data_IF_729454329706
#
_entry.id   IF_729454329706
#
_cell.length_a   1.000
_cell.length_b   1.000
_cell.length_c   1.000
_cell.angle_alpha   90.00
_cell.angle_beta   90.00
_cell.angle_gamma   90.00
#
_symmetry.space_group_name_H-M   'P 1'
#
loop_
_entity.id
_entity.type
_entity.pdbx_description
1 polymer ?
#
# COMPACT_ATOMS: atom_id res chain seq x y z
N UNK A 1 -56.57 -10.74 -17.67
CA UNK A 1 -55.52 -9.92 -17.99
C UNK A 1 -54.45 -10.09 -17.15
N UNK A 2 -53.26 -11.02 -17.25
CA UNK A 2 -51.75 -10.76 -16.77
C UNK A 2 -51.20 -9.20 -16.96
N UNK A 3 -50.62 -8.06 -15.91
CA UNK A 3 -49.73 -7.59 -16.44
C UNK A 3 -48.40 -7.79 -15.84
N UNK A 4 -47.46 -8.58 -16.92
CA UNK A 4 -46.29 -8.78 -16.48
C UNK A 4 -45.36 -7.25 -16.31
N UNK A 5 -44.63 -7.73 -14.77
CA UNK A 5 -43.84 -6.90 -14.37
C UNK A 5 -42.06 -7.56 -14.55
N UNK A 6 -41.49 -7.58 -15.05
CA UNK A 6 -39.89 -7.58 -15.62
C UNK A 6 -38.96 -7.45 -15.37
N UNK A 7 -38.90 -7.72 -13.77
CA UNK A 7 -37.63 -8.06 -13.17
C UNK A 7 -36.59 -8.68 -13.61
N UNK A 8 -34.94 -7.92 -13.94
CA UNK A 8 -33.91 -8.00 -14.55
C UNK A 8 -33.67 -8.84 -13.13
N UNK A 9 -32.90 -10.18 -13.29
CA UNK A 9 -32.13 -10.65 -12.21
C UNK A 9 -31.09 -10.39 -12.32
N UNK A 10 -30.32 -9.51 -11.55
CA UNK A 10 -29.17 -9.39 -11.51
C UNK A 10 -28.96 -10.67 -10.33
N UNK A 11 -28.01 -11.19 -11.06
CA UNK A 11 -27.24 -12.58 -10.06
C UNK A 11 -26.42 -12.11 -9.04
N UNK A 12 -26.93 -11.55 -8.00
CA UNK A 12 -25.90 -11.25 -6.88
C UNK A 12 -24.97 -12.75 -6.30
N UNK A 13 -24.04 -12.42 -6.76
CA UNK A 13 -23.21 -13.43 -6.10
C UNK A 13 -22.75 -13.13 -4.50
N UNK A 14 -23.54 -13.79 -3.82
CA UNK A 14 -23.17 -14.06 -2.37
C UNK A 14 -22.17 -14.51 -2.00
N UNK A 15 -21.26 -13.30 -2.07
CA UNK A 15 -19.76 -13.06 -1.57
C UNK A 15 -20.40 -13.56 -0.10
N UNK A 16 -19.49 -14.98 0.46
CA UNK A 16 -19.73 -15.29 1.94
C UNK A 16 -19.12 -14.42 2.51
N UNK A 17 -19.87 -14.12 3.47
CA UNK A 17 -18.38 -13.62 4.59
C UNK A 17 -18.17 -14.91 4.95
N UNK A 18 -16.94 -14.64 5.00
CA UNK A 18 -16.14 -16.00 5.72
C UNK A 18 -16.27 -15.51 6.24
N UNK A 19 -16.43 -16.74 7.34
CA UNK A 19 -16.39 -16.22 9.36
C UNK A 19 -15.00 -15.32 9.23
N UNK A 20 -15.46 -14.59 9.82
CA UNK A 20 -14.03 -13.48 10.74
C UNK A 20 -13.59 -14.33 11.84
N UNK A 21 -12.21 -15.47 12.01
CA UNK A 21 -12.15 -15.90 12.96
C UNK A 21 -12.04 -15.12 14.21
N UNK A 22 -12.62 -15.75 15.09
CA UNK A 22 -12.81 -15.10 16.73
C UNK A 22 -11.44 -14.81 16.92
N UNK A 23 -11.32 -13.49 16.67
CA UNK A 23 -9.78 -12.29 17.17
C UNK A 23 -10.03 -12.80 18.57
N UNK A 24 -9.27 -13.72 19.35
CA UNK A 24 -8.92 -14.07 20.32
C UNK A 24 -7.59 -12.44 20.92
N UNK A 25 -7.15 -11.75 22.24
CA UNK A 25 -6.49 -10.77 21.96
C UNK A 25 -5.23 -11.35 21.37
N UNK A 26 -4.44 -12.70 21.46
CA UNK A 26 -3.23 -12.99 21.42
C UNK A 26 -3.09 -12.82 19.84
N UNK A 27 -3.94 -13.20 18.84
CA UNK A 27 -4.13 -13.07 17.32
C UNK A 27 -3.23 -11.12 16.88
N UNK A 28 -3.51 -10.63 18.12
CA UNK A 28 -3.35 -8.91 17.76
C UNK A 28 -1.74 -8.96 17.45
N UNK A 29 -0.88 -9.87 18.18
CA UNK A 29 0.43 -10.16 17.72
C UNK A 29 0.88 -10.42 16.52
N UNK A 30 0.12 -11.38 15.40
CA UNK A 30 -0.04 -11.73 14.99
C UNK A 30 0.19 -10.73 13.45
N UNK A 31 -0.50 -9.74 13.54
CA UNK A 31 -0.61 -8.43 13.05
C UNK A 31 0.76 -7.61 13.44
N UNK A 32 2.16 -7.81 12.22
CA UNK A 32 3.15 -7.15 12.84
C UNK A 32 3.22 -5.50 13.08
N UNK A 33 4.72 -5.27 13.08
CA UNK A 33 4.40 -3.73 14.17
C UNK A 33 3.58 -2.60 13.15
N UNK A 34 3.11 -1.59 14.03
CA UNK A 34 1.80 -0.75 12.95
C UNK A 34 2.02 0.63 13.34
N UNK A 35 1.89 1.59 12.59
CA UNK A 35 1.85 2.53 13.49
C UNK A 35 0.61 3.79 12.25
N UNK A 36 -0.62 4.53 12.57
CA UNK A 36 -0.75 5.52 11.56
C UNK A 36 -0.65 6.72 12.07
N UNK A 37 -0.43 7.53 10.55
CA UNK A 37 -1.02 8.92 10.52
C UNK A 37 -2.02 9.40 9.57
N UNK A 38 -2.28 10.62 10.14
CA UNK A 38 -3.31 11.95 9.74
C UNK A 38 -2.59 12.64 8.76
N UNK A 39 -3.19 13.26 7.73
CA UNK A 39 -2.26 14.01 6.70
C UNK A 39 -3.05 15.13 7.31
N UNK A 40 -2.15 16.14 8.42
CA UNK A 40 -2.34 17.18 9.23
C UNK A 40 -2.19 18.62 8.19
N UNK A 41 -1.81 18.47 7.39
CA UNK A 41 -1.24 19.21 6.51
C UNK A 41 -1.16 18.72 4.66
N UNK A 42 -1.99 19.06 3.90
CA UNK A 42 -1.29 18.28 2.60
C UNK A 42 0.26 19.08 2.32
N UNK A 43 1.20 18.29 2.55
CA UNK A 43 2.84 17.80 2.62
C UNK A 43 3.10 19.01 1.73
N UNK A 44 2.60 19.61 0.89
CA UNK A 44 3.22 20.90 0.30
C UNK A 44 4.16 21.90 0.96
N UNK A 45 3.86 21.75 2.50
CA UNK A 45 4.94 22.57 3.21
C UNK A 45 6.28 21.51 3.50
N UNK A 46 6.02 20.37 4.04
CA UNK A 46 7.17 19.44 4.01
C UNK A 46 6.84 18.17 3.74
N UNK A 47 7.89 18.17 2.64
CA UNK A 47 7.80 17.17 1.70
C UNK A 47 8.37 15.58 2.49
N UNK A 48 8.44 15.77 3.84
CA UNK A 48 8.65 14.70 4.52
C UNK A 48 7.59 14.48 5.58
N UNK A 49 7.16 13.07 5.74
CA UNK A 49 6.42 12.42 6.42
C UNK A 49 7.35 11.82 7.92
N UNK A 50 6.98 12.45 9.16
CA UNK A 50 7.73 12.06 10.30
C UNK A 50 7.19 10.89 11.31
N UNK A 51 8.07 9.57 11.18
CA UNK A 51 7.45 8.42 11.93
C UNK A 51 7.51 8.34 13.41
N UNK A 52 6.66 8.31 14.10
CA UNK A 52 6.17 8.71 15.48
C UNK A 52 7.34 7.67 16.45
N UNK A 53 7.39 8.91 17.64
CA UNK A 53 8.51 8.45 18.66
C UNK A 53 8.84 6.94 18.85
N UNK A 54 7.55 6.83 19.63
CA UNK A 54 7.55 5.31 20.25
C UNK A 54 7.57 4.42 19.03
N UNK A 55 7.58 4.47 18.33
CA UNK A 55 7.64 3.26 16.71
C UNK A 55 8.96 3.21 16.14
N UNK A 56 9.79 4.78 16.55
CA UNK A 56 11.17 4.93 16.47
C UNK A 56 11.79 3.78 17.93
N UNK A 57 11.69 4.14 18.81
CA UNK A 57 12.12 4.06 20.05
C UNK A 57 12.17 2.28 20.11
N UNK A 58 10.59 2.01 19.68
CA UNK A 58 10.91 0.00 19.55
C UNK A 58 11.32 -0.32 18.62
N UNK A 59 10.94 0.29 17.44
CA UNK A 59 11.51 -1.33 15.74
C UNK A 59 12.53 -0.04 15.21
N UNK A 60 13.64 0.30 15.75
CA UNK A 60 14.72 1.55 14.84
C UNK A 60 15.73 0.18 14.26
N UNK A 61 16.06 -0.83 14.72
CA UNK A 61 16.96 -1.82 14.36
C UNK A 61 16.41 -2.42 13.29
N UNK A 62 15.37 -3.08 13.69
CA UNK A 62 15.01 -4.22 12.91
C UNK A 62 13.96 -3.54 11.06
N UNK A 63 13.81 -2.53 11.16
CA UNK A 63 12.71 -1.63 10.40
C UNK A 63 13.48 -0.48 9.65
N UNK A 64 14.41 -0.10 10.45
CA UNK A 64 14.35 1.83 10.21
C UNK A 64 16.16 1.81 10.32
N UNK A 65 16.79 0.94 10.23
CA UNK A 65 18.49 1.14 10.24
C UNK A 65 18.62 1.13 8.89
N UNK A 66 18.23 0.37 7.80
CA UNK A 66 18.35 0.98 6.23
C UNK A 66 18.53 2.68 5.95
N UNK A 67 18.70 3.07 4.90
CA UNK A 67 19.08 4.22 4.49
C UNK A 67 17.12 4.57 3.47
N UNK A 68 16.32 3.66 3.64
CA UNK A 68 14.76 3.90 2.79
C UNK A 68 14.06 2.32 3.57
N UNK A 69 12.77 2.37 2.99
CA UNK A 69 11.55 2.26 3.50
C UNK A 69 11.11 1.76 2.07
N UNK A 70 10.79 0.96 1.92
CA UNK A 70 9.72 0.19 0.90
C UNK A 70 7.99 0.05 1.43
N UNK A 71 7.14 1.24 0.68
CA UNK A 71 6.05 1.44 0.83
C UNK A 71 4.86 0.51 -0.16
N UNK A 72 4.22 -0.50 -0.20
CA UNK A 72 3.66 -1.07 -0.90
C UNK A 72 1.74 -0.49 -0.64
N UNK A 73 0.88 -0.22 -1.51
CA UNK A 73 -0.53 -0.78 -1.30
C UNK A 73 -1.18 -1.44 -1.86
N UNK A 74 -2.93 -1.88 -2.02
CA UNK A 74 -3.33 -2.17 -2.54
C UNK A 74 -3.32 -2.99 -4.29
N UNK A 75 -2.72 -1.74 -4.66
CA UNK A 75 -2.59 -1.80 -6.28
C UNK A 75 -1.58 -2.60 -6.81
N UNK A 76 -0.40 -3.10 -6.01
CA UNK A 76 0.56 -4.04 -6.19
C UNK A 76 2.11 -2.96 -6.47
N UNK A 77 1.80 -1.70 -6.23
CA UNK A 77 2.86 -0.71 -6.51
C UNK A 77 4.01 -0.91 -5.24
N UNK A 78 5.58 -0.69 -5.84
CA UNK A 78 6.49 -0.31 -4.37
C UNK A 78 6.64 0.55 -4.69
N UNK A 79 7.33 1.68 -3.56
CA UNK A 79 7.54 2.80 -3.86
C UNK A 79 8.65 2.93 -3.03
N UNK A 80 9.99 3.20 -2.87
CA UNK A 80 11.32 3.32 -2.30
C UNK A 80 11.54 5.11 -2.13
N UNK A 81 11.49 5.06 -0.69
CA UNK A 81 11.47 6.42 0.04
C UNK A 81 12.67 6.00 0.90
N UNK A 82 13.33 7.79 0.82
CA UNK A 82 14.47 7.80 1.50
C UNK A 82 14.39 7.77 3.07
N UNK A 83 14.70 7.44 3.71
CA UNK A 83 14.85 7.82 5.21
C UNK A 83 15.66 8.86 5.63
N UNK A 84 15.50 9.78 6.12
CA UNK A 84 16.16 11.08 6.68
C UNK A 84 16.48 10.29 8.20
N UNK A 85 17.46 11.13 9.08
CA UNK A 85 17.82 10.25 10.49
C UNK A 85 18.36 12.09 10.94
N UNK A 86 17.77 12.14 12.16
CA UNK A 86 18.48 13.41 12.67
C UNK A 86 17.78 13.56 14.38
N UNK A 87 19.04 14.30 14.84
CA UNK A 87 18.43 14.03 16.54
C UNK A 87 17.52 12.71 17.65
N UNK A 88 17.84 11.98 16.65
CA UNK A 88 16.66 10.95 17.47
C UNK A 88 15.63 10.33 16.63
N UNK A 89 15.45 11.28 15.58
CA UNK A 89 14.27 10.94 14.74
C UNK A 89 14.14 10.88 13.60
N UNK A 90 13.48 10.05 13.08
CA UNK A 90 13.23 9.33 11.27
C UNK A 90 11.83 9.97 10.97
N UNK A 91 12.20 10.21 9.79
CA UNK A 91 11.07 10.76 8.45
C UNK A 91 11.88 10.35 6.71
N UNK A 92 10.08 9.96 6.31
CA UNK A 92 10.24 9.41 5.50
C UNK A 92 10.50 10.79 4.15
N UNK A 93 11.54 10.78 3.22
CA UNK A 93 11.76 11.84 2.94
C UNK A 93 11.82 11.72 1.46
N UNK A 94 13.29 12.09 0.60
CA UNK A 94 12.69 11.87 -0.79
C UNK A 94 11.96 10.90 -1.31
N UNK A 95 11.12 10.87 -2.25
CA UNK A 95 9.81 9.86 -3.13
C UNK A 95 8.94 10.26 -1.99
N UNK A 96 8.59 10.61 -0.69
CA UNK A 96 7.24 10.51 -0.11
C UNK A 96 6.18 11.29 -0.68
N UNK A 97 6.79 12.66 -1.49
CA UNK A 97 6.19 13.44 -2.30
C UNK A 97 5.29 12.79 -3.64
N UNK A 98 6.04 11.99 -4.15
CA UNK A 98 5.76 11.25 -5.09
C UNK A 98 4.61 10.11 -4.91
N UNK A 99 4.93 9.61 -3.71
CA UNK A 99 3.70 8.82 -2.87
C UNK A 99 2.49 9.94 -2.56
N UNK A 100 2.53 10.41 -2.16
CA UNK A 100 1.46 11.57 -2.16
C UNK A 100 0.82 12.23 -2.99
N UNK A 101 1.13 12.53 -4.20
CA UNK A 101 1.13 12.80 -5.53
C UNK A 101 0.69 11.63 -6.35
N UNK A 102 0.91 10.79 -6.58
CA UNK A 102 0.58 9.82 -6.78
C UNK A 102 -1.35 8.78 -6.43
N UNK A 103 -1.31 9.08 -4.76
CA UNK A 103 -2.76 9.10 -3.93
C UNK A 103 -3.31 9.98 -3.92
N UNK A 104 -2.67 11.19 -4.87
CA UNK A 104 -3.53 12.40 -4.10
C UNK A 104 -4.13 12.52 -2.85
N UNK A 105 -3.08 12.45 -2.07
CA UNK A 105 -3.45 12.51 -0.84
C UNK A 105 -3.96 13.94 0.14
N UNK A 106 -4.87 13.82 0.39
CA UNK A 106 -5.30 15.14 0.76
C UNK A 106 -5.42 15.01 2.46
N UNK A 107 -6.00 16.46 2.77
CA UNK A 107 -6.20 17.34 4.61
C UNK A 107 -7.06 16.15 5.02
N UNK A 108 -6.46 15.47 6.02
CA UNK A 108 -7.35 14.60 6.98
C UNK A 108 -7.43 13.22 6.58
N UNK A 109 -6.95 13.08 5.47
CA UNK A 109 -6.20 11.42 4.87
C UNK A 109 -5.33 10.63 6.24
N UNK A 110 -6.04 9.18 6.47
CA UNK A 110 -5.56 8.62 7.46
C UNK A 110 -4.85 7.60 6.71
N UNK A 111 -3.61 7.15 7.36
CA UNK A 111 -2.65 6.44 6.55
C UNK A 111 -2.29 5.05 7.29
N UNK A 112 -2.59 4.08 7.33
CA UNK A 112 -1.99 3.10 8.14
C UNK A 112 -0.87 2.37 7.84
N UNK A 113 0.22 2.42 8.17
CA UNK A 113 1.48 1.54 7.95
C UNK A 113 1.69 0.34 8.81
N UNK A 114 1.60 -0.48 8.06
CA UNK A 114 1.86 -1.98 9.17
C UNK A 114 3.20 -2.75 8.39
N UNK A 115 4.55 -3.48 8.83
CA UNK A 115 5.59 -3.49 8.46
C UNK A 115 5.35 -5.39 7.93
N UNK A 116 5.71 -5.65 7.01
CA UNK A 116 5.76 -7.34 6.31
C UNK A 116 7.28 -7.51 6.76
N UNK A 117 7.73 -8.47 7.48
CA UNK A 117 8.88 -8.93 8.42
C UNK A 117 9.45 -9.72 7.28
N UNK A 118 8.21 -10.70 6.67
CA UNK A 118 8.72 -10.86 5.27
C UNK A 118 9.44 -10.69 3.85
N UNK A 119 9.04 -9.24 3.82
CA UNK A 119 8.91 -8.74 2.79
C UNK A 119 9.92 -7.78 3.13
N UNK A 120 10.26 -7.44 3.84
CA UNK A 120 10.88 -6.23 4.75
C UNK A 120 10.18 -4.76 3.88
N UNK A 121 9.06 -4.69 3.93
CA UNK A 121 7.80 -3.30 3.56
C UNK A 121 7.08 -2.90 4.69
N UNK A 122 6.38 -2.18 4.25
CA UNK A 122 5.13 -1.28 4.70
C UNK A 122 4.03 -1.80 3.94
N UNK A 123 2.98 -2.35 4.58
CA UNK A 123 2.10 -2.48 3.71
C UNK A 123 1.12 -1.09 4.22
N UNK A 124 1.25 -0.19 3.36
CA UNK A 124 -0.10 1.44 3.59
C UNK A 124 -1.53 1.34 2.83
N UNK A 125 -2.31 1.06 4.01
CA UNK A 125 -3.52 1.17 3.73
C UNK A 125 -3.58 2.35 3.95
N UNK A 126 -4.73 3.01 2.84
CA UNK A 126 -5.09 4.50 2.63
C UNK A 126 -6.80 5.06 2.60
N UNK A 127 -6.97 5.46 4.04
CA UNK A 127 -8.32 6.19 4.41
C UNK A 127 -8.48 7.34 3.88
N UNK A 128 -10.01 7.65 2.96
CA UNK A 128 -9.86 8.98 2.49
C UNK A 128 -10.81 9.87 4.20
N UNK A 129 -11.35 10.82 4.24
CA UNK A 129 -12.31 11.69 4.85
C UNK A 129 -13.82 11.28 5.25
N UNK A 130 -13.97 9.49 4.34
CA UNK A 130 -15.52 9.21 4.51
C UNK A 130 -14.90 7.80 5.04
N UNK A 131 -13.52 7.56 5.92
CA UNK A 131 -13.52 6.76 6.88
C UNK A 131 -13.58 5.41 5.79
N UNK A 132 -13.26 5.28 4.95
CA UNK A 132 -13.24 4.28 3.29
C UNK A 132 -11.69 4.34 2.67
N UNK A 133 -11.06 2.87 2.90
CA UNK A 133 -10.33 2.65 1.96
C UNK A 133 -10.33 3.17 0.47
N UNK A 134 -9.39 4.13 -0.17
CA UNK A 134 -9.35 4.58 -1.49
C UNK A 134 -9.66 3.55 -2.80
N UNK A 135 -9.97 3.82 -3.66
CA UNK A 135 -9.59 2.98 -4.62
C UNK A 135 -8.82 3.06 -5.38
N UNK A 136 -8.03 2.04 -5.58
CA UNK A 136 -6.42 2.02 -6.54
C UNK A 136 -6.60 1.62 -8.16
N UNK A 137 -5.97 2.51 -8.86
CA UNK A 137 -5.79 1.98 -10.43
C UNK A 137 -4.88 0.64 -10.19
N UNK A 138 -5.72 -0.21 -10.39
CA UNK A 138 -5.12 -1.64 -11.04
C UNK A 138 -4.09 -1.55 -12.27
N UNK A 139 -2.79 -1.36 -12.54
CA UNK A 139 -2.17 -1.51 -13.31
C UNK A 139 -1.61 -3.21 -13.54
N UNK A 140 -2.85 -3.67 -15.02
CA UNK A 140 -2.34 -5.12 -15.29
C UNK A 140 -1.13 -5.06 -16.38
N UNK A 141 -0.38 -5.85 -15.27
CA UNK A 141 1.35 -5.92 -16.60
C UNK A 141 1.38 -6.59 -17.44
N UNK A 142 0.57 -6.26 -18.80
CA UNK A 142 0.22 -6.84 -19.77
C UNK A 142 1.55 -6.88 -20.48
N UNK A 143 2.51 -7.25 -19.85
CA UNK A 143 3.97 -7.55 -20.56
C UNK A 143 4.58 -9.05 -21.19
N UNK A 144 3.39 -9.71 -21.93
CA UNK A 144 4.12 -10.60 -22.61
C UNK A 144 5.02 -10.45 -23.12
N UNK A 145 6.02 -11.59 -22.89
CA UNK A 145 7.76 -11.94 -23.58
C UNK A 145 6.84 -11.65 -24.87
N UNK A 146 7.28 -11.47 -25.40
CA UNK A 146 7.53 -11.71 -27.02
C UNK A 146 8.98 -12.32 -27.15
N UNK A 147 8.90 -13.24 -27.71
CA UNK A 147 9.52 -14.39 -27.66
C UNK A 147 10.70 -14.13 -28.99
N UNK A 148 11.80 -13.58 -28.63
CA UNK A 148 13.16 -13.60 -29.88
C UNK A 148 13.16 -14.63 -30.68
N UNK A 149 12.45 -14.66 -31.30
CA UNK A 149 12.55 -15.80 -33.07
C UNK A 149 13.77 -15.48 -33.40
N UNK A 150 14.61 -16.83 -33.29
CA UNK A 150 15.65 -16.65 -33.77
C UNK A 150 16.39 -16.88 -35.12
N UNK A 151 16.43 -15.90 -36.28
CA UNK A 151 16.48 -15.98 -37.18
C UNK A 151 17.74 -16.78 -37.33
N UNK A 152 17.55 -17.79 -38.18
CA UNK A 152 19.23 -18.82 -38.57
C UNK A 152 18.63 -18.57 -40.03
N UNK A 153 20.19 -17.87 -40.36
CA UNK A 153 20.49 -17.58 -41.62
C UNK A 153 20.73 -19.45 -42.12
N UNK A 154 20.23 -19.73 -43.69
CA UNK A 154 21.06 -21.07 -43.64
C UNK A 154 22.42 -20.47 -44.04
N UNK A 155 23.17 -21.68 -44.18
CA UNK A 155 24.24 -21.57 -44.70
C UNK A 155 24.21 -22.79 -46.21
N UNK A 156 24.85 -22.52 -47.14
CA UNK A 156 25.06 -23.07 -47.87
C UNK A 156 26.44 -23.91 -48.26
N UNK A 157 26.11 -24.96 -48.94
CA UNK A 157 27.00 -26.05 -49.53
C UNK A 157 26.67 -25.73 -50.59
#
# INVERSE_FOLDING_TARGET
MQVLEKGNKIKGKKIALTTIPETTPDNLQALGPCFYKLIVAPSTQSHNLRIPEKYVRTYYEEQLANDYAKLSVNDGKVWRVELFKEGGKVWLSKGWECFVKNYSLKYGYFLLFRYDEVKYEYHVTIFDMTCFEIEYDQEFDNHTKDQEVIKISPQEE
#
